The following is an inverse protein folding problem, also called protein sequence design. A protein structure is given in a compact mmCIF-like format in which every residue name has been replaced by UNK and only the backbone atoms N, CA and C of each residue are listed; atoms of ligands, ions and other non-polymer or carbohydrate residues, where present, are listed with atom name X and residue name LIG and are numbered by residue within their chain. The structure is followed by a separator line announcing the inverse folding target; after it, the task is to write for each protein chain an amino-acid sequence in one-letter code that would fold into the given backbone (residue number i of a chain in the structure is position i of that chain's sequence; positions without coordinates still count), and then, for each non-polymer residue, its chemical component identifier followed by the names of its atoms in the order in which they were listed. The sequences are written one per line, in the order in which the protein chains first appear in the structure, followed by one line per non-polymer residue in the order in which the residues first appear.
data_IF_892580139879
#
_entry.id   IF_892580139879
#
_cell.length_a   1.000
_cell.length_b   1.000
_cell.length_c   1.000
_cell.angle_alpha   90.00
_cell.angle_beta   90.00
_cell.angle_gamma   90.00
#
_symmetry.space_group_name_H-M   'P 1'
#
loop_
_entity.id
_entity.type
_entity.pdbx_description
1 polymer ?
#
# COMPACT_ATOMS: atom_id res chain seq x y z
N UNK A 1 -9.74 1.11 -26.75
CA UNK A 1 -8.45 -0.10 -26.84
C UNK A 1 -7.81 -0.04 -25.72
N UNK A 2 -7.15 -0.52 -25.09
CA UNK A 2 -6.33 0.12 -23.82
C UNK A 2 -4.88 -0.08 -24.45
N UNK A 3 -3.92 1.62 -24.41
CA UNK A 3 -2.75 1.42 -25.20
C UNK A 3 -1.72 0.50 -24.10
N UNK A 4 -0.67 -0.37 -24.56
CA UNK A 4 0.24 -1.23 -24.34
C UNK A 4 1.01 -0.50 -23.38
N UNK A 5 1.08 0.94 -23.57
CA UNK A 5 2.13 1.98 -22.32
C UNK A 5 1.03 1.78 -20.82
N UNK A 6 -0.09 1.80 -21.06
CA UNK A 6 -0.87 1.95 -19.58
C UNK A 6 -0.97 0.74 -19.08
N UNK A 7 -1.09 -0.31 -19.90
CA UNK A 7 -0.48 -1.78 -18.89
C UNK A 7 0.96 -1.84 -17.89
N UNK A 8 2.19 -1.34 -19.11
CA UNK A 8 3.13 -1.51 -17.87
C UNK A 8 3.65 -0.51 -17.25
N UNK A 9 2.91 0.96 -17.56
CA UNK A 9 2.66 2.23 -16.13
C UNK A 9 1.99 1.13 -14.60
N UNK A 10 0.78 0.55 -15.17
CA UNK A 10 0.22 0.09 -13.97
C UNK A 10 0.73 -1.39 -13.43
N UNK A 11 1.06 -2.08 -14.19
CA UNK A 11 2.20 -2.77 -13.64
C UNK A 11 3.33 -2.31 -13.45
N UNK A 12 4.28 -1.61 -13.50
CA UNK A 12 5.47 -0.50 -12.53
C UNK A 12 4.44 -0.50 -11.61
N UNK A 13 3.33 0.03 -11.57
CA UNK A 13 2.94 1.13 -10.19
C UNK A 13 2.60 -0.13 -9.09
N UNK A 14 2.37 -1.55 -9.79
CA UNK A 14 1.76 -2.84 -8.53
C UNK A 14 2.95 -3.27 -8.00
N UNK A 15 3.83 -3.10 -8.92
CA UNK A 15 5.54 -3.78 -8.13
C UNK A 15 6.27 -3.14 -7.49
N UNK A 16 5.97 -1.38 -7.48
CA UNK A 16 6.41 -0.74 -6.47
C UNK A 16 5.46 -0.27 -5.37
N UNK A 17 4.57 -0.63 -5.56
CA UNK A 17 3.53 -0.72 -4.42
C UNK A 17 4.14 -2.21 -3.43
N UNK A 18 4.05 -3.33 -4.31
CA UNK A 18 3.96 -4.79 -3.43
C UNK A 18 6.05 -4.27 -3.05
N UNK A 19 6.67 -3.49 -3.51
CA UNK A 19 8.04 -3.31 -2.69
C UNK A 19 8.09 -1.93 -1.87
N UNK A 20 7.05 -1.20 -1.44
CA UNK A 20 6.67 -0.95 -0.26
C UNK A 20 6.25 -1.54 0.50
N UNK A 21 5.21 -2.10 0.00
CA UNK A 21 4.33 -3.06 1.56
C UNK A 21 5.46 -4.12 1.86
N UNK A 22 6.44 -4.82 1.13
CA UNK A 22 7.38 -5.69 1.78
C UNK A 22 8.55 -4.81 2.25
N UNK A 23 9.18 -3.77 2.00
CA UNK A 23 9.86 -3.14 2.83
C UNK A 23 9.00 -2.53 4.42
N UNK A 24 7.83 -2.29 4.19
CA UNK A 24 7.04 -1.39 5.46
C UNK A 24 7.09 -2.78 6.65
N UNK A 25 6.83 -3.87 6.14
CA UNK A 25 6.35 -5.32 6.59
C UNK A 25 8.11 -5.60 7.33
N UNK A 26 8.37 -5.30 6.68
CA UNK A 26 9.84 -5.99 7.29
C UNK A 26 10.47 -4.84 8.13
N UNK A 27 10.13 -3.62 8.31
CA UNK A 27 9.99 -2.67 9.33
C UNK A 27 9.07 -3.29 10.79
N UNK A 28 8.12 -3.40 10.52
CA UNK A 28 7.30 -4.02 11.36
C UNK A 28 7.88 -5.36 12.53
N UNK A 29 8.96 -6.14 11.87
CA UNK A 29 9.07 -6.95 12.74
C UNK A 29 10.75 -6.84 13.46
N UNK A 30 11.31 -5.70 12.24
CA UNK A 30 12.69 -5.10 12.84
C UNK A 30 12.48 -3.85 13.78
N UNK A 31 12.67 -3.86 14.99
CA UNK A 31 12.81 -2.55 15.45
C UNK A 31 14.27 -1.93 15.53
N UNK A 32 15.31 -2.83 15.75
CA UNK A 32 16.60 -2.36 15.29
C UNK A 32 16.83 -1.93 13.90
N UNK A 33 17.61 -0.74 13.64
CA UNK A 33 17.86 -0.46 12.12
C UNK A 33 18.66 -1.12 11.29
N UNK A 34 20.03 -1.60 12.16
CA UNK A 34 21.02 -2.52 11.63
C UNK A 34 20.69 -3.65 11.28
N UNK A 35 19.44 -4.37 11.63
CA UNK A 35 19.52 -5.53 11.44
C UNK A 35 18.19 -5.36 10.23
N UNK A 36 17.55 -4.12 9.89
CA UNK A 36 16.96 -4.06 9.06
C UNK A 36 17.08 -3.45 7.63
N UNK A 37 18.58 -3.09 7.99
CA UNK A 37 19.06 -2.38 6.31
C UNK A 37 19.56 -3.73 6.49
N UNK A 38 20.09 -4.69 6.64
CA UNK A 38 20.54 -5.99 6.23
C UNK A 38 19.09 -6.65 5.14
N UNK A 39 18.24 -7.14 6.12
CA UNK A 39 16.64 -7.31 5.84
C UNK A 39 16.18 -6.58 3.85
N UNK A 40 16.61 -5.16 4.38
CA UNK A 40 15.99 -4.18 3.23
C UNK A 40 16.74 -4.96 1.88
N UNK A 41 17.97 -4.88 2.07
CA UNK A 41 19.17 -5.00 0.99
C UNK A 41 18.78 -6.71 0.60
N UNK A 42 18.44 -7.72 1.12
CA UNK A 42 17.90 -8.73 0.79
C UNK A 42 16.39 -8.82 0.17
N UNK A 43 16.00 -7.96 0.52
CA UNK A 43 15.23 -7.22 0.24
C UNK A 43 14.61 -7.35 -1.31
N UNK A 44 15.42 -6.01 -1.52
CA UNK A 44 16.02 -5.58 -2.59
C UNK A 44 17.03 -6.32 -3.73
N UNK A 45 17.79 -7.36 -3.33
CA UNK A 45 18.60 -8.64 -4.43
C UNK A 45 17.41 -9.24 -4.67
N UNK A 46 16.48 -9.74 -4.37
CA UNK A 46 15.39 -10.44 -4.48
C UNK A 46 14.65 -9.76 -5.57
N UNK A 47 14.19 -8.24 -5.79
CA UNK A 47 13.58 -7.87 -6.73
C UNK A 47 14.32 -7.42 -7.70
N UNK A 48 15.86 -7.40 -7.52
CA UNK A 48 16.42 -7.15 -9.18
C UNK A 48 17.01 -8.43 -9.65
N UNK A 49 16.62 -9.77 -8.80
CA UNK A 49 17.08 -10.59 -9.69
C UNK A 49 15.92 -11.11 -10.12
N UNK A 50 14.74 -10.38 -10.18
CA UNK A 50 13.61 -10.92 -10.94
C UNK A 50 13.47 -10.20 -12.30
N UNK A 51 14.16 -8.59 -11.85
CA UNK A 51 13.90 -7.27 -12.97
C UNK A 51 13.90 -7.71 -14.33
N UNK A 52 14.43 -9.14 -14.69
CA UNK A 52 14.72 -9.13 -16.49
C UNK A 52 13.54 -10.24 -17.04
N UNK A 53 12.63 -10.46 -16.11
CA UNK A 53 11.13 -11.75 -16.24
C UNK A 53 10.37 -10.92 -17.21
N UNK A 54 10.20 -11.32 -18.89
CA UNK A 54 9.32 -10.89 -19.64
C UNK A 54 8.48 -11.66 -20.23
N UNK A 55 8.12 -12.79 -19.39
CA UNK A 55 7.11 -13.73 -19.46
C UNK A 55 5.86 -13.03 -19.16
N UNK A 56 4.80 -12.80 -19.26
CA UNK A 56 3.59 -11.93 -18.34
C UNK A 56 2.97 -13.42 -17.60
N UNK A 57 3.09 -14.60 -17.76
CA UNK A 57 2.68 -16.03 -16.69
C UNK A 57 3.73 -15.43 -15.83
N UNK A 58 5.16 -15.56 -15.96
CA UNK A 58 5.84 -15.70 -14.56
C UNK A 58 5.73 -14.63 -14.33
N UNK A 59 5.55 -13.67 -14.48
CA UNK A 59 5.37 -12.08 -13.75
C UNK A 59 4.04 -12.43 -12.63
N UNK A 60 2.62 -12.77 -13.29
CA UNK A 60 1.51 -12.99 -12.85
C UNK A 60 1.75 -13.81 -11.42
N UNK A 61 2.66 -14.85 -11.61
CA UNK A 61 3.01 -16.35 -11.29
C UNK A 61 3.51 -15.64 -9.76
N UNK A 62 5.11 -14.55 -10.39
CA UNK A 62 5.96 -14.12 -9.10
C UNK A 62 4.86 -13.22 -8.14
N UNK A 63 4.16 -12.20 -8.37
CA UNK A 63 3.39 -11.46 -7.88
C UNK A 63 2.71 -11.82 -7.37
N UNK A 64 1.91 -13.51 -7.53
CA UNK A 64 0.58 -14.10 -6.87
C UNK A 64 1.47 -15.14 -5.50
N UNK A 65 2.93 -15.03 -5.58
CA UNK A 65 3.92 -15.71 -4.45
C UNK A 65 4.31 -14.92 -3.83
N UNK A 66 4.65 -13.56 -3.88
CA UNK A 66 5.23 -12.89 -3.57
C UNK A 66 3.46 -12.06 -2.30
N UNK A 67 2.60 -12.20 -2.71
CA UNK A 67 1.70 -11.62 -1.99
C UNK A 67 1.50 -12.80 -1.31
N UNK A 68 1.66 -13.89 -1.37
CA UNK A 68 1.14 -14.96 -0.48
C UNK A 68 2.28 -14.64 0.91
N UNK A 69 3.81 -14.82 0.14
CA UNK A 69 4.59 -14.62 1.08
C UNK A 69 4.37 -13.90 2.31
N UNK A 70 4.00 -11.86 1.46
CA UNK A 70 3.39 -11.16 2.61
C UNK A 70 2.51 -11.20 3.25
N UNK A 71 1.31 -12.41 3.03
CA UNK A 71 0.20 -12.21 3.61
C UNK A 71 0.58 -13.50 4.78
N UNK A 72 1.71 -14.23 4.52
CA UNK A 72 2.07 -15.33 5.63
C UNK A 72 2.85 -14.29 6.75
N UNK A 73 3.55 -14.01 6.11
CA UNK A 73 4.87 -12.89 7.05
C UNK A 73 4.22 -11.97 7.59
N UNK A 74 2.86 -11.29 7.43
CA UNK A 74 1.91 -10.21 8.30
C UNK A 74 2.55 -10.15 9.68
N UNK A 75 2.39 -9.24 10.41
CA UNK A 75 2.49 -8.70 11.80
C UNK A 75 1.27 -9.07 12.52
N UNK A 76 0.76 -9.34 13.73
CA UNK A 76 -0.36 -9.44 14.09
C UNK A 76 -0.95 -8.16 14.46
N UNK A 77 0.65 -7.59 15.09
CA UNK A 77 -0.01 -5.71 14.89
C UNK A 77 0.94 -4.84 14.59
N UNK A 78 1.03 -4.23 13.41
CA UNK A 78 1.89 -3.70 12.90
C UNK A 78 2.09 -2.25 13.13
N UNK A 79 3.39 -1.70 13.05
CA UNK A 79 3.42 -0.49 13.59
C UNK A 79 3.31 0.50 13.31
N UNK A 80 1.97 1.22 14.11
CA UNK A 80 1.43 2.69 13.48
C UNK A 80 2.44 3.96 14.12
N UNK A 81 1.95 4.85 13.51
CA UNK A 81 2.52 6.12 14.22
C UNK A 81 2.05 6.47 15.30
N UNK A 82 1.71 7.35 16.28
CA UNK A 82 1.08 7.39 17.31
C UNK A 82 0.17 8.77 16.96
N UNK A 83 0.53 9.47 15.93
CA UNK A 83 -0.71 10.31 15.78
C UNK A 83 -1.69 10.07 14.30
N UNK A 84 -1.51 9.12 13.88
CA UNK A 84 -2.35 8.24 13.09
C UNK A 84 -3.51 7.82 13.85
N UNK A 85 -5.01 8.33 13.69
CA UNK A 85 -5.34 7.60 14.47
C UNK A 85 -5.81 6.09 14.27
N UNK A 86 -5.86 5.59 15.11
CA UNK A 86 -6.38 4.36 15.08
C UNK A 86 -7.71 3.84 14.58
N UNK A 87 -7.80 3.53 13.23
CA UNK A 87 -9.49 2.90 12.86
C UNK A 87 -9.15 1.57 13.39
N UNK A 88 -10.07 2.10 14.91
CA UNK A 88 -10.87 0.95 15.53
C UNK A 88 -11.70 0.59 15.22
N UNK A 89 -12.16 -0.26 14.35
CA UNK A 89 -13.49 -0.90 14.00
C UNK A 89 -14.44 0.03 13.68
N UNK A 90 -14.67 0.42 12.17
CA UNK A 90 -15.47 0.67 11.66
C UNK A 90 -15.98 2.11 11.61
N UNK A 91 -15.39 2.98 12.88
CA UNK A 91 -15.43 4.32 12.74
C UNK A 91 -14.56 4.95 12.52
N UNK A 92 -14.37 5.43 11.02
CA UNK A 92 -13.21 6.55 11.10
C UNK A 92 -13.35 7.60 12.06
N UNK A 93 -12.68 8.13 12.99
CA UNK A 93 -12.41 9.45 13.48
C UNK A 93 -13.19 10.47 12.79
N UNK A 94 -14.15 10.93 12.74
CA UNK A 94 -14.78 12.19 11.90
C UNK A 94 -13.75 13.09 11.26
N UNK A 95 -13.71 12.91 9.95
CA UNK A 95 -12.87 13.68 9.67
C UNK A 95 -13.13 15.11 9.98
N UNK A 96 -11.94 16.14 10.56
CA UNK A 96 -12.08 17.45 11.39
C UNK A 96 -12.67 18.50 10.59
N UNK A 97 -13.90 19.37 10.85
CA UNK A 97 -14.79 19.96 10.42
C UNK A 97 -13.97 20.80 9.30
N UNK A 98 -12.78 21.40 9.98
CA UNK A 98 -12.04 22.04 8.53
C UNK A 98 -11.34 21.51 7.42
N UNK A 99 -11.53 20.14 7.36
CA UNK A 99 -11.11 19.38 6.43
C UNK A 99 -12.23 18.98 5.08
N UNK A 100 -13.18 18.81 5.90
CA UNK A 100 -14.60 18.77 4.42
C UNK A 100 -14.81 20.34 4.44
N UNK A 101 -14.77 21.43 5.08
CA UNK A 101 -14.34 22.26 4.48
C UNK A 101 -13.59 23.12 3.68
N UNK A 102 -12.72 22.56 3.92
CA UNK A 102 -11.56 22.81 2.57
C UNK A 102 -11.36 22.16 1.65
N UNK A 103 -12.61 21.29 1.52
CA UNK A 103 -12.84 20.17 0.17
C UNK A 103 -14.22 20.87 -0.35
N UNK A 104 -15.25 21.45 0.32
CA UNK A 104 -16.04 22.30 -0.44
C UNK A 104 -15.74 23.49 -0.76
N UNK A 105 -14.30 24.03 0.23
CA UNK A 105 -13.65 25.58 -0.40
C UNK A 105 -13.16 25.08 -2.04
N UNK A 106 -12.78 24.06 -2.33
CA UNK A 106 -11.80 23.22 -3.36
C UNK A 106 -12.35 22.88 -4.39
N UNK A 107 -14.09 22.03 -4.20
CA UNK A 107 -15.19 21.97 -5.25
C UNK A 107 -14.93 20.09 -5.09
N UNK A 108 -14.73 19.63 -4.23
CA UNK A 108 -14.67 18.43 -4.47
C UNK A 108 -15.86 17.49 -3.78
N UNK A 109 -16.37 17.81 -2.89
CA UNK A 109 -17.82 17.34 -2.37
C UNK A 109 -19.22 17.96 -2.28
N UNK A 110 -20.07 17.98 -3.31
CA UNK A 110 -21.43 18.48 -2.88
C UNK A 110 -22.02 18.23 -1.36
N UNK A 111 -22.24 18.93 -0.71
CA UNK A 111 -23.00 18.90 0.41
C UNK A 111 -24.27 17.81 0.30
N UNK A 112 -24.16 16.73 1.39
CA UNK A 112 -25.42 15.83 1.71
C UNK A 112 -26.49 16.51 2.08
N UNK A 113 -27.64 16.97 1.33
CA UNK A 113 -28.98 17.35 1.83
C UNK A 113 -29.50 15.90 2.88
N UNK A 114 -30.20 16.98 4.01
CA UNK A 114 -30.57 15.78 5.50
C UNK A 114 -31.69 15.13 4.34
N UNK A 115 -32.35 14.87 3.47
CA UNK A 115 -33.74 14.91 2.56
C UNK A 115 -33.51 12.69 2.40
N UNK A 116 -32.38 12.25 2.16
CA UNK A 116 -32.49 11.07 1.73
C UNK A 116 -32.67 9.93 3.26
N UNK A 117 -33.29 10.11 4.43
CA UNK A 117 -33.25 9.09 5.53
C UNK A 117 -34.98 9.16 5.60
N UNK A 118 -35.87 8.81 4.44
CA UNK A 118 -37.33 8.19 4.90
C UNK A 118 -37.03 7.21 3.62
#
# INVERSE_FOLDING_TARGET
MSTPASFQAAHRASVQSLYRRSLKLSLDWYIRRDLWRQKALEIRSQFEANKHVTSPRELEALLAKTEQQLAEAAHPDPYRTPLLPKVQNGNATPRPLWWTMAMIIRGALTPINEVDIT
#
